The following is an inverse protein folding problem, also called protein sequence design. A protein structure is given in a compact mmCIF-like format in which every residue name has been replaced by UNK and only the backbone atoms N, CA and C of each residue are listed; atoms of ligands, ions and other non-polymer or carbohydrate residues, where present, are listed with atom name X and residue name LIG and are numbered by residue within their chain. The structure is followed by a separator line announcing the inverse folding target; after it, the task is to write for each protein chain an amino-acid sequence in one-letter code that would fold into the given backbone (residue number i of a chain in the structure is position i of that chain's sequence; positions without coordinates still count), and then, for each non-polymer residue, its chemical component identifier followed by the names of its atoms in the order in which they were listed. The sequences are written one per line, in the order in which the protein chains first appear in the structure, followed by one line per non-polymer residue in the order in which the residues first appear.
data_IF_155549554755
#
_entry.id   IF_155549554755
#
_cell.length_a   1.000
_cell.length_b   1.000
_cell.length_c   1.000
_cell.angle_alpha   90.00
_cell.angle_beta   90.00
_cell.angle_gamma   90.00
#
_symmetry.space_group_name_H-M   'P 1'
#
loop_
_entity.id
_entity.type
_entity.pdbx_description
1 polymer ?
#
# COMPACT_ATOMS: atom_id res chain seq x y z
N UNK A 1 -17.67 -4.73 21.45
CA UNK A 1 -17.32 -4.39 22.36
C UNK A 1 -17.93 -2.59 22.61
N UNK A 2 -18.84 -2.66 23.27
CA UNK A 2 -19.60 -0.99 23.06
C UNK A 2 -19.20 -0.27 24.35
N UNK A 3 -19.24 0.90 24.08
CA UNK A 3 -18.32 2.12 24.81
C UNK A 3 -19.11 3.02 24.89
N UNK A 4 -20.21 3.69 25.88
CA UNK A 4 -20.67 4.83 26.09
C UNK A 4 -19.77 6.12 26.66
N UNK A 5 -19.98 7.30 26.10
CA UNK A 5 -19.29 8.31 26.07
C UNK A 5 -20.02 9.85 26.58
N UNK A 6 -20.10 10.26 27.32
CA UNK A 6 -20.67 11.73 27.53
C UNK A 6 -19.64 12.78 26.95
N UNK A 7 -19.95 13.57 26.40
CA UNK A 7 -19.09 14.58 25.84
C UNK A 7 -18.83 15.80 26.10
N UNK A 8 -20.06 16.19 27.32
CA UNK A 8 -20.26 17.72 27.99
C UNK A 8 -18.91 17.57 29.33
N UNK A 9 -18.03 18.64 29.15
CA UNK A 9 -16.78 19.08 29.91
C UNK A 9 -16.02 18.23 30.24
N UNK A 10 -15.78 17.05 28.77
CA UNK A 10 -14.67 16.28 28.45
C UNK A 10 -15.16 15.21 27.95
N UNK A 11 -14.43 14.10 27.24
CA UNK A 11 -14.64 12.99 26.99
C UNK A 11 -14.51 11.70 28.01
N UNK A 12 -15.74 11.37 28.84
CA UNK A 12 -15.79 11.15 30.34
C UNK A 12 -16.48 9.19 29.62
N UNK A 13 -16.38 8.34 30.01
CA UNK A 13 -17.02 6.78 29.92
C UNK A 13 -17.73 6.80 30.79
N UNK A 14 -19.25 6.41 30.70
CA UNK A 14 -20.27 6.01 31.13
C UNK A 14 -20.87 4.39 30.88
N UNK A 15 -21.48 4.22 32.33
CA UNK A 15 -21.60 2.90 32.20
C UNK A 15 -23.25 2.66 31.61
N UNK A 16 -24.15 3.77 31.34
CA UNK A 16 -25.15 3.22 30.97
C UNK A 16 -25.78 4.55 30.33
N UNK A 17 -26.36 4.06 28.66
CA UNK A 17 -26.84 5.12 28.08
C UNK A 17 -27.58 6.46 28.29
N UNK A 18 -27.10 7.73 28.15
CA UNK A 18 -27.70 8.57 28.56
C UNK A 18 -28.14 9.83 27.05
N UNK A 19 -28.95 10.61 26.85
CA UNK A 19 -29.09 11.81 25.72
C UNK A 19 -28.36 12.61 25.68
N UNK A 20 -27.65 12.36 24.76
CA UNK A 20 -26.79 13.28 23.43
C UNK A 20 -25.28 12.80 23.88
N UNK A 21 -24.80 11.32 24.33
CA UNK A 21 -24.05 10.69 24.56
C UNK A 21 -23.57 10.22 23.31
N UNK A 22 -22.29 9.68 22.94
CA UNK A 22 -21.73 9.13 22.25
C UNK A 22 -21.32 7.16 22.32
N UNK A 23 -22.29 6.80 21.40
CA UNK A 23 -22.12 5.44 21.73
C UNK A 23 -21.08 4.80 20.70
N UNK A 24 -20.08 4.24 20.85
CA UNK A 24 -19.00 3.48 20.51
C UNK A 24 -18.86 2.31 20.20
N UNK A 25 -18.98 1.66 19.26
CA UNK A 25 -18.99 0.14 19.09
C UNK A 25 -18.39 -0.40 18.12
N UNK A 26 -16.85 -1.40 18.75
CA UNK A 26 -15.71 -1.67 17.86
C UNK A 26 -15.72 -2.83 18.07
N UNK A 27 -15.30 -3.54 16.99
CA UNK A 27 -16.28 -5.01 16.62
C UNK A 27 -17.12 -5.57 17.48
N UNK A 28 -18.06 -5.49 16.17
CA UNK A 28 -19.41 -5.17 17.35
C UNK A 28 -19.71 -7.39 17.21
N UNK A 29 -20.02 -7.53 18.25
CA UNK A 29 -21.03 -8.62 18.35
C UNK A 29 -22.25 -8.62 17.72
N UNK A 30 -22.74 -10.20 16.98
CA UNK A 30 -24.22 -10.20 16.90
C UNK A 30 -25.26 -9.49 17.84
N UNK A 31 -24.86 -9.44 19.34
CA UNK A 31 -25.89 -9.41 20.14
C UNK A 31 -25.74 -7.67 20.04
N UNK A 32 -24.43 -6.58 19.89
CA UNK A 32 -24.37 -5.60 19.60
C UNK A 32 -24.88 -5.10 18.19
N UNK A 33 -25.16 -5.97 17.30
CA UNK A 33 -25.40 -5.80 15.93
C UNK A 33 -27.07 -5.76 16.15
N UNK A 34 -27.90 -6.71 16.83
CA UNK A 34 -29.52 -7.34 17.30
C UNK A 34 -29.55 -5.41 17.87
N UNK A 35 -28.75 -5.37 19.31
CA UNK A 35 -29.11 -4.12 20.14
C UNK A 35 -29.36 -2.90 19.05
N UNK A 36 -28.60 -2.35 18.37
CA UNK A 36 -28.53 -1.21 17.35
C UNK A 36 -29.56 -1.33 16.16
N UNK A 37 -30.21 -2.39 15.70
CA UNK A 37 -31.29 -2.92 15.03
C UNK A 37 -32.47 -3.30 16.02
N UNK A 38 -32.48 -3.46 16.69
CA UNK A 38 -34.13 -4.03 17.65
C UNK A 38 -34.27 -2.61 18.60
N UNK A 39 -33.31 -1.99 19.62
CA UNK A 39 -33.49 -1.16 20.43
C UNK A 39 -33.67 0.40 19.81
N UNK A 40 -32.66 0.47 18.92
CA UNK A 40 -32.69 1.94 18.37
C UNK A 40 -33.23 1.97 16.79
N UNK A 41 -33.57 0.84 16.35
CA UNK A 41 -34.36 0.74 14.73
C UNK A 41 -33.46 1.49 13.86
N UNK A 42 -32.17 1.22 13.95
CA UNK A 42 -31.33 1.46 12.49
C UNK A 42 -31.38 0.53 11.65
N UNK A 43 -31.45 1.03 10.70
CA UNK A 43 -31.54 -0.35 8.96
C UNK A 43 -30.63 -1.07 9.13
N UNK A 44 -30.93 -2.53 8.94
CA UNK A 44 -29.96 -3.22 9.01
C UNK A 44 -28.92 -3.33 7.76
N UNK A 45 -29.56 -3.24 6.74
CA UNK A 45 -28.44 -2.31 5.56
C UNK A 45 -27.23 -1.31 5.76
N UNK A 46 -27.35 -0.82 7.14
CA UNK A 46 -26.59 0.23 7.60
C UNK A 46 -25.24 -0.61 7.67
N UNK A 47 -25.56 -1.76 8.65
CA UNK A 47 -24.29 -2.34 9.52
C UNK A 47 -23.67 -3.63 8.04
N UNK A 48 -24.84 -3.92 7.52
CA UNK A 48 -24.08 -4.51 5.80
C UNK A 48 -22.64 -4.15 5.33
N UNK A 49 -23.32 -2.48 5.06
CA UNK A 49 -22.47 -1.57 4.18
C UNK A 49 -21.17 -1.33 5.14
N UNK A 50 -21.08 -0.72 6.12
CA UNK A 50 -20.48 -0.75 7.41
C UNK A 50 -18.85 -2.09 7.60
N UNK A 51 -20.24 -3.67 7.42
CA UNK A 51 -19.04 -4.23 7.43
C UNK A 51 -18.03 -4.53 6.23
N UNK A 52 -18.73 -3.94 5.33
CA UNK A 52 -17.86 -4.43 3.88
C UNK A 52 -16.97 -3.64 4.01
N UNK A 53 -15.56 -4.24 3.65
CA UNK A 53 -14.24 -3.65 3.47
C UNK A 53 -14.34 -3.14 2.36
N UNK A 54 -14.95 -3.13 1.25
CA UNK A 54 -15.01 -2.68 -0.34
C UNK A 54 -15.88 -1.21 -0.65
N UNK A 55 -17.23 -0.98 0.74
CA UNK A 55 -17.73 -0.15 0.93
C UNK A 55 -17.11 1.01 0.72
N UNK A 56 -17.48 2.48 -0.48
CA UNK A 56 -17.13 3.53 -0.42
C UNK A 56 -17.63 4.55 0.59
N UNK A 57 -16.53 5.79 0.71
CA UNK A 57 -17.08 6.93 1.50
C UNK A 57 -18.22 7.60 1.06
N UNK A 58 -19.50 8.01 1.22
CA UNK A 58 -20.40 8.41 0.96
C UNK A 58 -21.37 8.34 2.27
N UNK A 59 -22.18 9.41 2.23
CA UNK A 59 -23.62 10.31 2.93
C UNK A 59 -24.94 9.24 2.46
N UNK A 60 -25.80 8.98 3.17
CA UNK A 60 -26.65 8.52 3.39
C UNK A 60 -27.57 8.41 4.21
N UNK A 61 -29.07 8.87 3.88
CA UNK A 61 -30.01 9.70 4.80
C UNK A 61 -31.56 8.22 4.58
N UNK A 62 -31.91 8.05 5.39
CA UNK A 62 -32.78 6.73 5.91
C UNK A 62 -33.72 6.71 6.91
N UNK A 63 -34.93 6.78 7.05
CA UNK A 63 -35.89 6.77 7.97
C UNK A 63 -35.71 7.29 9.35
N UNK A 64 -35.37 8.98 8.64
CA UNK A 64 -34.59 9.66 9.98
C UNK A 64 -33.26 9.54 10.76
N UNK A 65 -32.20 8.38 10.38
CA UNK A 65 -31.15 8.35 10.65
C UNK A 65 -30.20 8.75 9.52
N UNK A 66 -28.81 9.25 9.53
CA UNK A 66 -27.96 9.66 8.64
C UNK A 66 -26.91 8.37 9.03
N UNK A 67 -26.72 7.93 7.85
CA UNK A 67 -25.15 7.29 7.87
C UNK A 67 -24.44 7.99 7.05
N UNK A 68 -22.59 8.11 7.60
CA UNK A 68 -21.81 9.03 7.06
C UNK A 68 -20.96 7.13 6.95
N UNK A 69 -20.18 7.34 6.26
CA UNK A 69 -19.14 6.01 6.15
C UNK A 69 -17.51 6.22 5.46
N UNK A 70 -17.39 6.88 6.22
CA UNK A 70 -15.64 7.73 6.51
C UNK A 70 -14.75 6.86 6.10
N UNK A 71 -14.06 6.17 5.32
CA UNK A 71 -12.16 5.58 5.14
C UNK A 71 -11.81 5.69 6.02
N UNK A 72 -11.35 4.67 6.59
CA UNK A 72 -10.14 4.69 7.81
C UNK A 72 -8.82 4.42 7.50
N UNK A 73 -7.58 4.54 7.44
CA UNK A 73 -6.32 3.50 7.32
C UNK A 73 -6.33 2.71 8.60
N UNK A 74 -6.12 1.63 7.79
CA UNK A 74 -5.73 0.28 8.81
C UNK A 74 -4.55 -0.60 8.41
N UNK A 75 -4.16 -1.32 9.10
CA UNK A 75 -2.92 -2.23 9.22
C UNK A 75 -3.12 -3.73 9.09
N UNK A 76 -3.02 -4.29 7.91
CA UNK A 76 -3.05 -6.15 8.21
C UNK A 76 -1.37 -6.61 8.81
N UNK A 77 -1.52 -8.08 8.87
CA UNK A 77 -0.27 -8.68 8.72
C UNK A 77 0.60 -7.94 7.46
N UNK A 78 2.11 -7.23 7.82
CA UNK A 78 3.06 -7.06 7.16
C UNK A 78 3.51 -8.01 6.01
N UNK A 79 3.15 -9.27 5.88
CA UNK A 79 3.06 -10.47 4.93
C UNK A 79 1.88 -10.26 3.69
N UNK A 80 0.35 -9.64 4.48
CA UNK A 80 -0.08 -9.31 3.58
C UNK A 80 -0.15 -9.08 2.17
N UNK A 81 -0.59 -9.54 1.18
CA UNK A 81 -0.57 -8.53 0.08
C UNK A 81 -0.91 -7.38 -0.06
N UNK A 82 -1.27 -6.66 0.52
CA UNK A 82 -1.75 -5.33 1.20
C UNK A 82 -1.70 -5.24 2.53
N UNK A 83 -0.38 -5.02 2.95
CA UNK A 83 -0.41 -4.55 4.25
C UNK A 83 -1.03 -3.51 4.89
N UNK A 84 -1.37 -2.30 4.28
CA UNK A 84 -1.69 -1.03 4.64
C UNK A 84 -3.07 -1.18 3.78
N UNK A 85 -4.09 -1.08 4.41
CA UNK A 85 -5.74 -0.89 3.28
C UNK A 85 -6.39 -0.03 4.30
N UNK A 86 -7.55 0.66 3.93
CA UNK A 86 -8.52 1.14 4.53
C UNK A 86 -9.95 0.28 5.33
N UNK A 87 -10.08 0.53 6.27
CA UNK A 87 -11.63 0.13 6.43
C UNK A 87 -12.77 1.09 6.54
N UNK A 88 -14.12 0.61 6.89
CA UNK A 88 -15.69 1.74 6.96
C UNK A 88 -15.57 2.17 8.35
N UNK A 89 -15.56 3.18 9.05
CA UNK A 89 -15.73 3.79 9.88
C UNK A 89 -17.60 4.21 10.01
N UNK A 90 -18.59 3.46 10.04
CA UNK A 90 -19.87 3.97 10.22
C UNK A 90 -20.23 5.13 11.23
N UNK A 91 -20.46 6.55 11.01
CA UNK A 91 -21.20 7.90 11.76
C UNK A 91 -22.38 7.70 12.03
N UNK A 92 -23.30 7.08 12.53
CA UNK A 92 -24.98 7.24 12.35
C UNK A 92 -25.50 7.91 13.42
N UNK A 93 -26.28 9.07 13.15
CA UNK A 93 -27.02 9.98 13.86
C UNK A 93 -28.42 9.97 13.88
N UNK A 94 -29.07 10.65 14.33
CA UNK A 94 -30.96 10.78 14.76
C UNK A 94 -30.84 11.15 15.83
N UNK A 95 -31.48 12.96 15.76
CA UNK A 95 -31.99 13.84 17.03
C UNK A 95 -30.45 14.08 18.12
N UNK A 96 -30.92 12.86 18.91
CA UNK A 96 -29.71 13.36 20.47
C UNK A 96 -29.06 11.58 21.02
N UNK A 97 -29.02 11.09 19.19
CA UNK A 97 -28.31 9.82 19.66
C UNK A 97 -26.89 9.47 18.09
N UNK A 98 -25.57 9.16 19.25
CA UNK A 98 -24.80 9.54 17.67
C UNK A 98 -24.07 8.24 17.90
N UNK A 99 -23.83 7.47 17.26
CA UNK A 99 -23.30 6.14 16.90
C UNK A 99 -22.46 5.91 16.42
N UNK A 100 -20.82 5.37 16.50
CA UNK A 100 -19.99 5.20 15.53
C UNK A 100 -20.35 3.66 15.81
N UNK A 101 -19.69 3.07 14.57
CA UNK A 101 -19.50 1.47 14.21
C UNK A 101 -18.00 1.25 13.82
N UNK A 102 -17.51 0.50 13.98
CA UNK A 102 -15.87 -0.26 12.88
C UNK A 102 -16.11 -1.43 13.69
N UNK A 103 -16.18 -2.40 12.18
CA UNK A 103 -15.86 -3.94 12.50
C UNK A 103 -14.14 -4.68 12.65
N UNK A 104 -13.12 -3.29 13.04
CA UNK A 104 -12.15 -3.36 13.28
C UNK A 104 -11.64 -2.87 13.89
N UNK A 105 -10.75 -3.02 14.95
CA UNK A 105 -9.62 -2.09 15.88
C UNK A 105 -9.13 -1.43 15.57
N UNK A 106 -8.75 -0.40 15.12
CA UNK A 106 -7.98 0.42 14.44
C UNK A 106 -7.46 1.42 15.60
N UNK A 107 -5.67 2.16 15.18
CA UNK A 107 -5.60 2.86 16.10
C UNK A 107 -5.99 4.55 15.83
N UNK A 108 -6.92 4.58 14.63
CA UNK A 108 -7.83 5.62 14.50
C UNK A 108 -8.39 6.60 15.36
N UNK A 109 -9.47 5.37 16.20
CA UNK A 109 -10.37 5.25 17.13
C UNK A 109 -9.98 5.18 18.27
N UNK A 110 -8.79 4.92 18.41
CA UNK A 110 -8.40 4.76 20.09
C UNK A 110 -7.47 5.90 20.51
N UNK A 111 -6.95 6.42 19.01
CA UNK A 111 -6.05 7.79 19.72
C UNK A 111 -7.18 9.09 19.42
N UNK A 112 -7.81 8.95 18.64
CA UNK A 112 -8.92 9.89 18.80
C UNK A 112 -10.07 10.34 20.43
N UNK A 113 -10.68 8.97 20.84
CA UNK A 113 -10.79 8.53 22.18
C UNK A 113 -9.45 9.14 23.42
N UNK A 114 -8.18 9.00 23.06
CA UNK A 114 -7.25 9.09 23.49
C UNK A 114 -7.04 11.07 23.86
N UNK A 115 -6.77 11.11 22.85
CA UNK A 115 -6.88 12.69 22.32
C UNK A 115 -7.69 13.58 23.44
N UNK A 116 -8.78 13.24 22.75
CA UNK A 116 -10.16 13.71 23.29
C UNK A 116 -10.58 14.16 24.92
N UNK A 117 -9.54 13.09 25.21
CA UNK A 117 -9.75 12.90 27.01
C UNK A 117 -8.39 13.08 27.25
N UNK A 118 -7.58 13.78 26.78
CA UNK A 118 -6.04 14.40 27.11
C UNK A 118 -6.66 16.13 27.25
N UNK A 119 -7.55 16.27 26.14
CA UNK A 119 -8.12 18.07 25.80
C UNK A 119 -9.05 18.18 27.14
N UNK A 120 -9.69 17.41 27.24
CA UNK A 120 -10.56 17.35 28.51
C UNK A 120 -11.71 18.36 28.17
N UNK A 121 -11.70 19.03 26.09
CA UNK A 121 -12.71 19.17 25.75
C UNK A 121 -13.85 18.80 25.17
N UNK A 122 -14.82 18.60 25.53
CA UNK A 122 -15.64 17.77 24.83
C UNK A 122 -16.26 17.91 23.39
N UNK A 123 -17.34 17.30 22.82
CA UNK A 123 -17.76 17.92 21.40
C UNK A 123 -19.25 18.78 21.43
N UNK A 124 -19.51 20.13 21.22
CA UNK A 124 -20.00 20.95 20.73
C UNK A 124 -21.26 20.26 20.31
N UNK A 125 -21.31 19.75 19.54
CA UNK A 125 -22.27 18.77 18.72
C UNK A 125 -22.04 17.51 18.26
N UNK A 126 -22.93 17.10 17.34
CA UNK A 126 -22.82 15.82 16.12
C UNK A 126 -21.57 16.34 15.18
N UNK A 127 -22.05 17.47 15.05
CA UNK A 127 -21.07 17.98 13.60
C UNK A 127 -19.57 18.25 13.75
N UNK A 128 -19.31 18.45 14.96
CA UNK A 128 -18.24 19.22 15.46
C UNK A 128 -17.24 17.65 15.42
N UNK A 129 -17.71 16.38 16.33
CA UNK A 129 -17.42 15.18 16.26
C UNK A 129 -17.19 14.47 14.61
N UNK A 130 -17.92 14.86 13.80
CA UNK A 130 -17.81 14.21 12.78
C UNK A 130 -16.57 14.86 11.68
N UNK A 131 -16.30 15.88 11.81
CA UNK A 131 -15.08 16.82 11.68
C UNK A 131 -13.65 16.57 12.37
N UNK A 132 -14.11 16.19 13.43
CA UNK A 132 -12.74 15.70 14.16
C UNK A 132 -12.33 14.39 13.59
N UNK A 133 -13.47 13.68 13.34
CA UNK A 133 -13.21 12.31 12.74
C UNK A 133 -12.61 12.28 12.12
N UNK A 134 -12.49 13.08 10.98
CA UNK A 134 -11.99 13.64 9.44
C UNK A 134 -10.65 13.74 9.29
N UNK A 135 -10.65 14.51 10.88
CA UNK A 135 -9.36 15.07 11.04
C UNK A 135 -8.23 14.21 11.30
N UNK A 136 -8.72 13.39 12.84
CA UNK A 136 -8.22 12.04 13.23
C UNK A 136 -8.04 11.01 11.90
N UNK A 137 -8.63 10.65 10.70
CA UNK A 137 -8.36 9.89 9.77
C UNK A 137 -7.33 10.54 9.30
N UNK A 138 -7.40 11.64 8.49
CA UNK A 138 -6.35 12.54 7.53
C UNK A 138 -4.88 12.75 8.50
N UNK A 139 -4.89 12.85 9.29
CA UNK A 139 -3.58 12.71 9.99
C UNK A 139 -3.44 11.07 10.50
N UNK A 140 -4.10 10.03 10.37
CA UNK A 140 -3.81 8.73 10.47
C UNK A 140 -3.64 8.27 9.55
N UNK A 141 -3.86 9.08 8.13
CA UNK A 141 -3.05 8.75 6.92
C UNK A 141 -1.70 8.72 6.57
N UNK A 142 -1.41 9.95 7.15
CA UNK A 142 -0.30 10.86 6.76
C UNK A 142 1.09 9.81 8.10
N UNK A 143 0.69 9.44 9.03
CA UNK A 143 1.27 8.24 9.61
C UNK A 143 1.97 7.72 9.03
N UNK A 144 0.45 6.70 8.68
CA UNK A 144 0.79 5.75 7.85
C UNK A 144 1.53 5.87 7.10
N UNK A 145 1.76 6.71 5.95
CA UNK A 145 2.25 7.15 4.52
C UNK A 145 4.17 7.70 5.21
N UNK A 146 4.19 7.93 5.96
CA UNK A 146 5.50 8.07 6.53
C UNK A 146 6.38 6.65 6.70
N UNK A 147 5.54 5.93 7.37
CA UNK A 147 5.75 4.18 7.96
C UNK A 147 6.24 3.78 6.04
N UNK A 148 4.89 3.90 5.26
CA UNK A 148 5.00 3.38 4.04
C UNK A 148 6.14 3.48 3.38
N UNK A 149 6.89 5.18 3.10
CA UNK A 149 7.67 5.80 2.73
C UNK A 149 9.06 5.15 3.61
N UNK A 150 9.69 4.49 4.99
CA UNK A 150 10.12 3.97 5.73
C UNK A 150 11.04 2.61 4.66
N UNK A 151 9.45 1.76 4.54
CA UNK A 151 9.89 1.02 3.99
C UNK A 151 10.43 0.72 2.61
N UNK A 152 9.90 1.59 1.67
CA UNK A 152 10.50 1.71 0.49
C UNK A 152 11.79 2.61 0.60
N UNK A 153 12.53 3.11 0.94
CA UNK A 153 13.52 3.73 1.14
C UNK A 153 14.22 1.91 1.91
N UNK A 154 13.82 1.37 2.69
CA UNK A 154 14.64 -0.24 3.20
C UNK A 154 14.91 -0.46 2.05
N UNK A 155 13.65 -0.86 1.06
CA UNK A 155 13.62 -1.89 0.08
C UNK A 155 14.44 -1.36 -0.70
N UNK A 156 14.97 -0.35 -1.38
CA UNK A 156 15.73 0.61 -2.44
C UNK A 156 16.90 -0.05 -1.86
N UNK A 157 17.54 0.68 -0.90
CA UNK A 157 18.41 -0.09 0.10
C UNK A 157 19.11 -1.42 -0.07
N UNK A 158 18.11 -2.83 -0.22
CA UNK A 158 18.14 -3.95 -0.38
C UNK A 158 18.84 -3.82 -1.20
N UNK A 159 18.07 -3.73 -2.72
CA UNK A 159 18.01 -3.79 -3.98
C UNK A 159 19.52 -3.30 -4.83
N UNK A 160 19.63 -1.76 -3.99
CA UNK A 160 21.32 -1.14 -4.17
C UNK A 160 22.67 -2.54 -3.88
N UNK A 161 21.99 -3.47 -2.78
CA UNK A 161 23.19 -4.36 -2.68
C UNK A 161 22.94 -5.42 -3.15
N UNK A 162 21.92 -6.02 -3.43
CA UNK A 162 21.67 -7.29 -4.23
C UNK A 162 20.13 -7.12 -4.68
N UNK A 163 19.90 -6.92 -6.36
CA UNK A 163 18.68 -7.34 -6.86
C UNK A 163 18.12 -9.01 -6.38
N UNK A 164 16.90 -8.40 -5.93
CA UNK A 164 16.16 -9.77 -5.22
C UNK A 164 14.35 -9.84 -5.50
N UNK A 165 13.79 -10.77 -5.62
CA UNK A 165 12.41 -10.63 -6.41
C UNK A 165 11.60 -10.39 -4.29
N UNK A 166 12.33 -10.97 -3.54
CA UNK A 166 11.52 -10.66 -2.06
C UNK A 166 11.07 -8.81 -2.24
N UNK A 167 12.34 -8.27 -2.19
CA UNK A 167 12.13 -6.29 -2.04
C UNK A 167 11.12 -5.71 -3.26
N UNK A 168 11.49 -6.63 -4.37
CA UNK A 168 10.58 -6.30 -5.47
C UNK A 168 9.20 -6.40 -5.12
N UNK A 169 8.74 -7.55 -4.42
CA UNK A 169 7.45 -7.64 -4.06
C UNK A 169 6.99 -7.18 -3.29
N UNK A 170 8.14 -7.21 -2.35
CA UNK A 170 7.56 -6.01 -0.89
C UNK A 170 7.54 -4.43 -1.39
N UNK A 171 7.94 -3.72 -2.61
CA UNK A 171 7.57 -2.58 -3.22
C UNK A 171 6.24 -2.93 -3.95
N UNK A 172 5.78 -3.84 -4.80
CA UNK A 172 4.53 -4.16 -5.37
C UNK A 172 3.49 -3.92 -4.39
N UNK A 173 3.71 -5.20 -2.88
CA UNK A 173 2.65 -4.51 -1.93
C UNK A 173 2.38 -3.01 -1.58
N UNK A 174 3.12 -2.80 -1.06
CA UNK A 174 3.33 -0.91 -0.64
C UNK A 174 2.50 -0.35 -2.13
N UNK A 175 2.58 -0.22 -3.11
CA UNK A 175 2.20 -0.09 -4.50
C UNK A 175 0.48 -0.06 -4.55
N UNK A 176 0.03 -1.55 -4.51
CA UNK A 176 -1.28 -1.47 -3.68
C UNK A 176 -1.82 -1.07 -2.78
N UNK A 177 -1.12 -0.90 -1.99
CA UNK A 177 -1.81 -0.25 -0.32
C UNK A 177 -1.97 1.42 -0.66
N UNK A 178 -0.69 2.07 -1.56
CA UNK A 178 -1.28 3.25 -1.99
C UNK A 178 -2.20 3.69 -2.85
N UNK A 179 -2.62 2.42 -3.55
CA UNK A 179 -3.83 2.65 -4.82
C UNK A 179 -5.03 2.88 -3.91
N UNK A 180 -4.83 1.97 -2.68
CA UNK A 180 -6.16 1.75 -1.80
C UNK A 180 -6.25 3.27 -0.54
N UNK A 181 -4.97 3.98 0.07
CA UNK A 181 -4.80 4.80 0.24
C UNK A 181 -5.18 5.85 -0.71
N UNK A 182 -4.86 6.08 -1.86
CA UNK A 182 -5.36 7.29 -3.12
C UNK A 182 -6.81 7.46 -2.83
N UNK A 183 -7.53 6.14 -3.57
CA UNK A 183 -9.08 5.51 -3.62
C UNK A 183 -9.63 6.31 -2.25
N UNK A 184 -9.12 5.47 -1.44
CA UNK A 184 -10.11 6.13 0.38
C UNK A 184 -9.97 7.85 0.78
N UNK A 185 -9.10 8.53 0.03
CA UNK A 185 -8.73 9.82 0.46
C UNK A 185 -9.25 10.46 -0.14
N UNK A 186 -9.98 10.48 -2.04
CA UNK A 186 -10.40 10.49 -2.59
C UNK A 186 -11.64 10.62 -2.62
N UNK A 187 -12.07 9.78 -2.11
CA UNK A 187 -13.61 9.09 -1.41
C UNK A 187 -14.11 9.90 -0.24
N UNK A 188 -13.01 9.97 0.56
CA UNK A 188 -13.39 10.67 1.84
C UNK A 188 -13.79 12.43 1.30
N UNK A 189 -12.81 13.07 0.75
CA UNK A 189 -12.63 14.30 0.14
C UNK A 189 -13.77 14.85 -0.42
N UNK A 190 -14.50 13.87 -1.31
CA UNK A 190 -15.77 14.28 -1.87
C UNK A 190 -16.96 14.17 -0.64
N UNK A 191 -16.60 13.02 0.13
CA UNK A 191 -17.66 13.09 1.24
C UNK A 191 -18.03 14.34 2.02
N UNK A 192 -16.58 14.69 2.34
CA UNK A 192 -16.42 16.24 2.90
C UNK A 192 -17.15 17.41 2.35
N UNK A 193 -16.75 17.35 1.42
CA UNK A 193 -16.99 18.16 0.51
C UNK A 193 -19.13 18.28 0.47
N UNK A 194 -19.44 17.25 0.57
CA UNK A 194 -20.92 17.10 0.38
C UNK A 194 -21.61 16.88 1.62
N UNK A 195 -21.12 17.03 3.02
CA UNK A 195 -21.13 17.23 4.44
C UNK A 195 -21.40 18.43 4.54
N UNK A 196 -20.08 19.74 4.10
CA UNK A 196 -20.64 21.01 4.18
C UNK A 196 -21.55 21.73 3.56
N UNK A 197 -21.97 20.66 2.60
CA UNK A 197 -23.32 21.16 2.11
C UNK A 197 -25.06 21.09 3.05
N UNK A 198 -24.64 19.73 3.52
CA UNK A 198 -25.85 19.11 4.19
C UNK A 198 -25.96 19.52 5.88
N UNK A 199 -24.64 19.49 6.08
CA UNK A 199 -24.85 19.91 7.86
C UNK A 199 -24.52 20.98 8.18
N UNK A 200 -25.47 22.14 7.51
CA UNK A 200 -25.40 23.38 7.97
C UNK A 200 -24.30 24.00 9.12
N UNK A 201 -23.38 24.10 8.48
CA UNK A 201 -21.54 24.54 9.28
C UNK A 201 -21.80 25.60 9.70
N UNK A 202 -21.98 25.98 10.81
CA UNK A 202 -21.71 27.14 11.63
C UNK A 202 -20.16 28.02 11.28
N UNK A 203 -20.34 29.69 11.39
CA UNK A 203 -18.56 29.68 11.07
C UNK A 203 -17.71 29.41 12.44
N UNK A 204 -18.22 28.91 13.43
CA UNK A 204 -17.05 27.90 14.32
C UNK A 204 -16.70 26.79 14.32
N UNK A 205 -17.34 26.10 12.98
CA UNK A 205 -16.71 24.92 12.61
C UNK A 205 -15.52 25.44 10.88
N UNK A 206 -15.65 26.39 10.91
CA UNK A 206 -15.21 26.66 9.67
C UNK A 206 -13.22 26.29 9.67
N UNK A 207 -12.90 26.80 10.77
CA UNK A 207 -11.73 26.89 11.45
C UNK A 207 -10.87 25.30 10.99
N UNK A 208 -12.06 23.99 12.10
CA UNK A 208 -11.64 22.70 11.80
C UNK A 208 -11.63 22.16 10.44
N UNK A 209 -13.03 22.80 9.90
CA UNK A 209 -13.28 22.19 8.45
C UNK A 209 -11.59 22.31 7.24
N UNK A 210 -11.26 23.93 7.90
CA UNK A 210 -10.22 24.27 6.75
C UNK A 210 -9.17 23.14 7.19
N UNK A 211 -8.64 22.64 8.36
CA UNK A 211 -7.75 22.38 9.17
C UNK A 211 -7.87 20.67 8.28
N UNK A 212 -9.14 20.02 8.29
CA UNK A 212 -9.79 18.76 7.46
C UNK A 212 -9.06 19.14 6.33
N UNK A 213 -9.64 20.09 5.39
CA UNK A 213 -8.93 19.65 4.23
C UNK A 213 -7.93 20.58 4.08
N UNK A 214 -6.82 20.98 4.81
CA UNK A 214 -5.23 20.93 4.30
C UNK A 214 -4.54 19.24 4.68
N UNK A 215 -5.13 18.80 5.95
CA UNK A 215 -4.44 18.05 6.24
C UNK A 215 -4.87 16.53 5.18
N UNK A 216 -6.24 16.53 5.00
CA UNK A 216 -6.81 15.94 3.56
C UNK A 216 -5.81 16.02 2.17
N UNK A 217 -5.54 16.85 1.65
CA UNK A 217 -5.42 17.56 0.84
C UNK A 217 -3.64 16.97 0.81
N UNK A 218 -2.78 17.55 1.91
CA UNK A 218 -1.62 16.66 2.36
C UNK A 218 -1.74 15.44 2.15
N UNK A 219 -2.49 14.86 2.56
CA UNK A 219 -2.30 13.56 2.99
C UNK A 219 -2.99 12.05 1.22
N UNK A 220 -3.87 13.35 0.23
CA UNK A 220 -3.71 13.03 -0.89
C UNK A 220 -2.56 13.28 -2.06
N UNK A 221 -1.93 14.53 -1.63
CA UNK A 221 -0.49 14.79 -2.37
C UNK A 221 0.68 13.96 -1.63
N UNK A 222 0.89 13.78 -0.83
CA UNK A 222 1.58 13.00 -0.62
C UNK A 222 1.78 11.30 -0.83
N UNK A 223 0.36 10.92 -1.15
CA UNK A 223 0.25 9.48 -1.67
C UNK A 223 0.34 9.57 -3.19
N UNK A 224 0.51 10.22 -3.56
CA UNK A 224 0.36 11.10 -5.14
C UNK A 224 2.14 10.62 -5.16
N UNK A 225 2.92 10.95 -4.69
CA UNK A 225 4.11 11.37 -4.99
C UNK A 225 4.63 9.84 -4.18
N UNK A 226 4.20 9.36 -3.33
CA UNK A 226 4.97 8.31 -2.95
C UNK A 226 4.59 6.83 -4.02
N UNK A 227 3.34 7.32 -4.66
CA UNK A 227 3.35 6.04 -5.63
C UNK A 227 4.26 6.69 -7.08
N UNK A 228 4.05 7.60 -7.33
CA UNK A 228 4.71 8.01 -8.70
C UNK A 228 6.80 7.53 -8.60
N UNK A 229 6.57 7.96 -7.15
CA UNK A 229 8.68 7.36 -6.12
C UNK A 229 8.50 6.09 -6.76
N UNK A 230 7.52 5.29 -6.01
CA UNK A 230 7.79 3.74 -6.47
C UNK A 230 7.54 3.13 -7.71
N UNK A 231 6.64 3.64 -8.54
CA UNK A 231 6.59 3.26 -9.84
C UNK A 231 7.85 3.61 -10.39
N UNK A 232 8.76 5.03 -10.29
CA UNK A 232 9.83 4.96 -10.99
C UNK A 232 10.74 4.07 -10.61
N UNK A 233 10.90 3.97 -9.29
CA UNK A 233 11.93 2.72 -8.51
C UNK A 233 11.53 1.42 -9.21
N UNK A 234 10.23 1.11 -9.35
CA UNK A 234 10.60 -0.48 -9.66
C UNK A 234 10.72 -0.40 -11.57
N UNK A 235 10.55 0.07 -12.40
CA UNK A 235 10.69 1.05 -13.53
C UNK A 235 12.27 0.42 -13.47
N UNK A 236 13.13 1.38 -13.01
CA UNK A 236 14.64 1.42 -12.86
C UNK A 236 15.10 -0.03 -12.61
N UNK A 237 14.52 -0.56 -11.55
CA UNK A 237 15.02 -1.86 -11.18
C UNK A 237 14.86 -2.79 -11.96
N UNK A 238 13.59 -3.21 -12.91
CA UNK A 238 13.57 -4.06 -13.79
C UNK A 238 14.46 -3.75 -15.17
N UNK A 239 14.73 -2.08 -15.32
CA UNK A 239 16.03 -1.59 -16.43
C UNK A 239 17.15 -2.73 -16.23
N UNK A 240 17.74 -2.88 -14.39
CA UNK A 240 18.81 -3.00 -14.24
C UNK A 240 18.62 -4.68 -14.09
N UNK A 241 17.59 -5.09 -13.89
CA UNK A 241 17.53 -6.69 -14.53
C UNK A 241 17.81 -6.67 -15.26
N UNK A 242 16.89 -6.29 -16.21
CA UNK A 242 17.25 -6.73 -18.34
C UNK A 242 18.38 -6.36 -18.48
N UNK A 243 18.94 -4.81 -17.85
CA UNK A 243 20.75 -5.31 -18.50
C UNK A 243 21.48 -5.88 -17.92
N UNK A 244 21.58 -6.51 -16.97
CA UNK A 244 22.35 -7.80 -16.04
C UNK A 244 21.98 -8.98 -16.77
N UNK A 245 20.74 -9.60 -17.16
CA UNK A 245 20.47 -10.78 -17.70
C UNK A 245 21.38 -10.41 -18.83
N UNK A 246 21.34 -9.10 -20.13
CA UNK A 246 22.07 -8.94 -21.47
C UNK A 246 23.38 -9.18 -21.26
N UNK A 247 24.17 -8.92 -20.39
CA UNK A 247 25.55 -9.28 -19.95
C UNK A 247 25.39 -10.36 -19.59
N UNK A 248 24.97 -11.40 -18.99
CA UNK A 248 24.96 -12.53 -18.83
C UNK A 248 25.04 -13.27 -20.59
N UNK A 249 23.65 -13.15 -20.56
CA UNK A 249 23.40 -13.85 -21.92
C UNK A 249 24.24 -13.18 -22.97
N UNK A 250 25.43 -12.00 -22.78
CA UNK A 250 26.41 -11.79 -23.87
C UNK A 250 27.82 -12.58 -23.66
N UNK A 251 28.25 -12.62 -22.33
CA UNK A 251 28.70 -13.64 -21.63
C UNK A 251 28.83 -14.66 -21.94
N UNK A 252 27.73 -15.83 -21.60
CA UNK A 252 27.20 -16.73 -22.04
C UNK A 252 27.89 -17.25 -23.45
N UNK A 253 27.17 -16.38 -24.57
CA UNK A 253 27.30 -16.33 -26.02
C UNK A 253 28.38 -16.44 -26.24
N UNK A 254 29.60 -15.57 -26.00
CA UNK A 254 31.08 -15.36 -26.19
C UNK A 254 31.62 -16.40 -25.68
N UNK A 255 31.63 -17.10 -24.51
CA UNK A 255 32.13 -18.07 -24.01
C UNK A 255 31.80 -19.45 -25.01
N UNK A 256 30.55 -19.98 -25.02
CA UNK A 256 30.14 -20.50 -26.10
C UNK A 256 30.33 -20.67 -27.43
N UNK A 257 31.06 -19.45 -28.17
CA UNK A 257 31.92 -19.14 -29.20
C UNK A 257 33.35 -19.63 -29.29
N UNK A 258 33.45 -18.75 -28.07
CA UNK A 258 34.88 -19.41 -28.16
C UNK A 258 35.27 -21.05 -28.11
N UNK A 259 34.20 -21.68 -27.28
CA UNK A 259 34.62 -23.05 -27.10
C UNK A 259 34.43 -23.74 -28.21
N UNK A 260 33.29 -23.21 -29.04
CA UNK A 260 33.25 -23.88 -30.59
C UNK A 260 34.27 -24.28 -31.49
N UNK A 261 34.85 -23.24 -31.36
CA UNK A 261 36.08 -23.47 -32.53
C UNK A 261 36.90 -24.68 -31.82
N UNK A 262 37.57 -25.03 -31.02
CA UNK A 262 37.93 -26.05 -31.22
C UNK A 262 37.75 -27.59 -30.97
N UNK A 263 36.06 -26.99 -31.10
CA UNK A 263 35.39 -28.46 -31.45
C UNK A 263 35.09 -28.50 -32.65
N UNK A 264 34.77 -27.38 -33.73
CA UNK A 264 34.63 -27.70 -34.85
C UNK A 264 36.07 -27.96 -35.60
N UNK A 265 37.26 -27.68 -34.80
CA UNK A 265 38.20 -28.30 -35.48
C UNK A 265 38.93 -29.57 -35.43
N UNK A 266 38.16 -29.78 -34.20
CA UNK A 266 38.64 -31.41 -33.72
C UNK A 266 37.47 -32.59 -34.47
N UNK A 267 36.85 -31.43 -34.95
CA UNK A 267 35.25 -32.89 -35.85
C UNK A 267 35.46 -32.46 -37.22
N UNK A 268 36.29 -31.76 -37.92
CA UNK A 268 36.79 -31.65 -39.02
C UNK A 268 37.96 -32.38 -39.13
N UNK A 269 38.83 -32.59 -38.56
CA UNK A 269 39.92 -33.39 -38.44
C UNK A 269 39.25 -34.85 -37.77
N UNK A 270 38.75 -35.23 -37.19
CA UNK A 270 38.24 -36.71 -37.03
C UNK A 270 37.18 -37.15 -37.90
N UNK A 271 36.57 -36.49 -39.00
CA UNK A 271 36.40 -37.13 -40.39
C UNK A 271 37.02 -37.83 -41.05
N UNK A 272 36.48 -39.12 -41.60
CA UNK A 272 36.87 -40.14 -42.60
C UNK A 272 37.62 -39.94 -43.93
N UNK A 273 38.02 -38.39 -44.17
CA UNK A 273 38.18 -38.10 -45.49
C UNK A 273 39.87 -37.69 -45.68
N UNK A 274 40.30 -38.00 -46.73
CA UNK A 274 41.96 -38.07 -46.81
C UNK A 274 42.18 -36.28 -47.09
N UNK A 275 42.58 -36.28 -45.85
CA UNK A 275 43.30 -34.54 -45.64
C UNK A 275 44.26 -34.37 -45.29
N UNK A 276 45.96 -35.45 -45.76
CA UNK A 276 47.11 -35.00 -45.94
C UNK A 276 47.67 -34.73 -43.87
N UNK A 277 46.97 -35.34 -43.47
CA UNK A 277 47.28 -35.03 -41.48
C UNK A 277 47.42 -36.66 -41.36
N UNK A 278 47.24 -37.61 -41.70
CA UNK A 278 46.78 -38.85 -41.44
C UNK A 278 48.49 -39.51 -41.21
N UNK A 279 49.22 -39.42 -42.16
CA UNK A 279 50.70 -39.46 -42.04
C UNK A 279 51.78 -38.77 -41.32
N UNK A 280 50.83 -36.98 -40.60
CA UNK A 280 51.73 -36.33 -40.14
C UNK A 280 51.98 -36.98 -38.51
N UNK A 281 53.12 -36.97 -37.71
CA UNK A 281 53.52 -37.34 -36.67
C UNK A 281 53.51 -36.16 -35.64
N UNK A 282 53.04 -34.93 -36.11
CA UNK A 282 53.12 -33.65 -35.36
C UNK A 282 51.20 -33.15 -35.70
N UNK A 283 50.30 -34.23 -36.88
CA UNK A 283 49.13 -33.68 -36.94
C UNK A 283 48.49 -33.26 -35.85
N UNK A 284 48.29 -33.82 -34.90
CA UNK A 284 47.52 -33.69 -33.04
C UNK A 284 47.80 -32.38 -32.65
N UNK A 285 49.33 -32.22 -32.32
CA UNK A 285 50.05 -31.13 -32.03
C UNK A 285 49.68 -29.62 -32.94
N UNK A 286 49.76 -29.93 -34.23
CA UNK A 286 49.32 -29.06 -34.81
C UNK A 286 47.73 -28.56 -34.72
N UNK A 287 46.72 -29.46 -34.64
CA UNK A 287 45.58 -29.14 -34.25
C UNK A 287 45.46 -28.61 -32.90
N UNK A 288 45.86 -28.74 -32.01
CA UNK A 288 45.81 -28.29 -30.68
C UNK A 288 46.31 -27.02 -30.73
N UNK A 289 47.46 -26.78 -31.35
CA UNK A 289 48.00 -25.45 -31.32
C UNK A 289 47.02 -24.31 -32.18
N UNK A 290 46.71 -24.67 -33.34
CA UNK A 290 45.36 -23.72 -34.10
C UNK A 290 44.33 -23.36 -33.55
N UNK A 291 43.66 -24.86 -32.82
CA UNK A 291 42.81 -24.48 -31.79
C UNK A 291 42.58 -23.35 -30.51
N UNK A 292 44.14 -23.36 -30.13
CA UNK A 292 44.16 -22.51 -29.05
C UNK A 292 44.39 -21.53 -29.81
N UNK A 293 45.04 -21.35 -30.72
CA UNK A 293 45.34 -19.93 -31.12
C UNK A 293 44.10 -19.29 -31.81
N UNK A 294 43.24 -19.77 -32.51
CA UNK A 294 41.72 -19.34 -32.53
C UNK A 294 41.30 -18.97 -31.68
N UNK A 295 40.87 -19.67 -30.41
CA UNK A 295 39.96 -19.48 -29.11
C UNK A 295 40.78 -18.28 -28.73
N UNK A 296 41.86 -18.25 -28.48
CA UNK A 296 43.03 -16.82 -27.86
C UNK A 296 42.46 -15.51 -28.58
N UNK A 297 42.69 -15.57 -29.68
CA UNK A 297 42.49 -14.42 -30.78
C UNK A 297 40.73 -13.93 -30.78
N UNK A 298 39.81 -15.09 -30.76
CA UNK A 298 38.17 -14.63 -30.37
C UNK A 298 38.27 -14.06 -29.12
N UNK A 299 38.71 -14.62 -27.81
CA UNK A 299 38.65 -14.13 -26.55
C UNK A 299 39.05 -12.87 -26.46
N UNK A 300 40.25 -12.53 -27.10
CA UNK A 300 40.85 -10.64 -27.59
C UNK A 300 40.03 -10.19 -27.89
N UNK A 301 39.26 -10.76 -29.07
CA UNK A 301 38.46 -9.84 -30.20
C UNK A 301 37.23 -9.52 -29.22
N UNK A 302 36.59 -10.34 -28.26
CA UNK A 302 35.14 -10.04 -27.46
C UNK A 302 35.44 -9.34 -26.07
N UNK A 303 37.03 -9.82 -25.74
CA UNK A 303 37.49 -8.38 -24.56
C UNK A 303 37.38 -6.50 -25.21
N UNK A 304 37.67 -7.27 -26.33
CA UNK A 304 38.27 -5.34 -26.87
C UNK A 304 37.00 -5.08 -26.98
N UNK A 305 36.24 -5.74 -27.48
CA UNK A 305 34.70 -5.00 -27.91
C UNK A 305 33.85 -5.15 -26.42
N UNK A 306 34.11 -5.48 -25.35
CA UNK A 306 33.34 -5.45 -24.01
C UNK A 306 31.97 -6.29 -24.16
N UNK A 307 32.89 -7.82 -24.56
CA UNK A 307 31.41 -8.40 -24.52
C UNK A 307 31.66 -9.47 -23.71
N UNK A 308 32.78 -9.50 -23.34
CA UNK A 308 33.20 -10.62 -22.06
C UNK A 308 33.74 -9.28 -20.98
#
# INVERSE_FOLDING_TARGET
MRTYWKTNGGLKAIKEWEPNCWIQVTCPSEEDQQMLVDEYKIPDYFLSDISDTDERARYEYDDGWMLIILRIPYVKEIRSRTPYTTVPLGIIHKRDVTITVCFYETNVMIDFVSYQQKRNEGFTDYVDMIFRLFLSSAVWYLKRLKQINSLIEKAKRNLDREVNNESLIGLSRLQDSLTYFQTSIRGNENLLAKLKFKLQVDELDADLIEDVNIEMTQARETTSIYSDILESTMDTYSSIINNNMNTVMRTLTSVSIILMFPTLIASLLGMNLINGMEDNKFGFLIAIVVSVMISGVSWWIFRHKRLI
#
